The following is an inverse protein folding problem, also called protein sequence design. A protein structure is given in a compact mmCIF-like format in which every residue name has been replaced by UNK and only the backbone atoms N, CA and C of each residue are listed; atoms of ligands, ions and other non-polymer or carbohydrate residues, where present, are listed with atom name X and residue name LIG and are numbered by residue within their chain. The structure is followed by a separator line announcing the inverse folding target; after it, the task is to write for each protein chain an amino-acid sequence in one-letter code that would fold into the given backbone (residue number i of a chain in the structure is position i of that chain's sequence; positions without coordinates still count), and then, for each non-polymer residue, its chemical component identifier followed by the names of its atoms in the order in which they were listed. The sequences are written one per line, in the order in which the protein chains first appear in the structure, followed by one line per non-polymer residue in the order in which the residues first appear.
data_IF_066969496205
#
_entry.id   IF_066969496205
#
_cell.length_a   1.000
_cell.length_b   1.000
_cell.length_c   1.000
_cell.angle_alpha   90.00
_cell.angle_beta   90.00
_cell.angle_gamma   90.00
#
_symmetry.space_group_name_H-M   'P 1'
#
loop_
_entity.id
_entity.type
_entity.pdbx_description
1 polymer ?
#
# COMPACT_ATOMS: atom_id res chain seq x y z
N UNK A 1 -17.83 -49.55 -13.95
CA UNK A 1 -16.68 -48.51 -13.78
C UNK A 1 -17.73 -47.39 -13.70
N UNK A 2 -17.91 -46.58 -12.76
CA UNK A 2 -18.84 -45.38 -12.18
C UNK A 2 -17.11 -44.75 -12.13
N UNK A 3 -17.15 -43.87 -13.28
CA UNK A 3 -16.70 -42.57 -13.01
C UNK A 3 -17.06 -41.48 -12.30
N UNK A 4 -16.91 -41.06 -11.10
CA UNK A 4 -16.61 -40.01 -10.04
C UNK A 4 -16.26 -38.83 -10.63
N UNK A 5 -16.95 -38.03 -11.29
CA UNK A 5 -16.56 -36.90 -11.92
C UNK A 5 -17.03 -35.86 -10.76
N UNK A 6 -15.95 -35.81 -9.98
CA UNK A 6 -15.63 -34.62 -8.87
C UNK A 6 -16.24 -33.26 -9.34
N UNK A 7 -17.26 -32.70 -8.96
CA UNK A 7 -17.35 -31.19 -8.83
C UNK A 7 -16.45 -30.23 -9.21
N UNK A 8 -15.86 -30.11 -10.48
CA UNK A 8 -14.36 -28.73 -9.76
C UNK A 8 -14.99 -27.55 -8.99
N UNK A 9 -13.93 -27.88 -8.20
CA UNK A 9 -13.72 -26.38 -6.84
C UNK A 9 -13.65 -25.08 -7.86
N UNK A 10 -14.73 -24.60 -8.00
CA UNK A 10 -14.81 -22.94 -8.52
C UNK A 10 -13.57 -22.14 -8.08
N UNK A 11 -12.65 -21.69 -8.42
CA UNK A 11 -11.69 -21.24 -7.64
C UNK A 11 -12.58 -19.77 -7.22
N UNK A 12 -12.06 -19.58 -6.14
CA UNK A 12 -12.73 -18.23 -5.30
C UNK A 12 -11.74 -17.17 -5.69
N UNK A 13 -12.59 -15.93 -6.34
CA UNK A 13 -11.98 -14.73 -6.84
C UNK A 13 -11.41 -13.68 -5.68
N UNK A 14 -11.02 -13.97 -5.31
CA UNK A 14 -10.70 -12.75 -4.20
C UNK A 14 -11.80 -11.20 -4.23
N UNK A 15 -12.61 -11.11 -3.22
CA UNK A 15 -13.07 -9.60 -2.80
C UNK A 15 -12.57 -8.63 -3.13
N UNK A 16 -12.50 -7.48 -3.09
CA UNK A 16 -12.04 -6.10 -2.27
C UNK A 16 -11.58 -6.19 -1.46
N UNK A 17 -10.28 -5.70 -1.55
CA UNK A 17 -10.04 -5.41 -0.24
C UNK A 17 -10.70 -4.55 0.99
N UNK A 18 -10.76 -3.83 2.13
CA UNK A 18 -11.51 -2.73 2.87
C UNK A 18 -10.13 -2.12 2.64
N UNK A 19 -10.35 -0.79 2.49
CA UNK A 19 -9.62 0.41 2.54
C UNK A 19 -10.29 2.04 2.94
N UNK A 20 -9.46 2.48 3.41
CA UNK A 20 -10.52 3.87 3.97
C UNK A 20 -8.89 4.94 2.97
N UNK A 21 -9.48 5.98 1.96
CA UNK A 21 -10.60 5.40 1.64
C UNK A 21 -10.80 4.53 0.60
N UNK A 22 -12.00 4.39 0.22
CA UNK A 22 -11.98 3.21 -0.46
C UNK A 22 -11.72 2.95 -2.27
N UNK A 23 -11.19 1.92 -2.17
CA UNK A 23 -10.38 1.69 -3.70
C UNK A 23 -11.53 1.54 -5.15
N UNK A 24 -11.23 2.38 -6.07
CA UNK A 24 -11.82 2.86 -6.93
C UNK A 24 -11.93 1.28 -7.89
N UNK A 25 -11.08 0.97 -8.44
CA UNK A 25 -10.81 -0.15 -8.84
C UNK A 25 -9.97 -1.55 -8.39
N UNK A 26 -11.02 -2.52 -8.61
CA UNK A 26 -10.07 -3.83 -7.73
C UNK A 26 -10.68 -5.16 -8.94
N UNK A 27 -9.96 -5.54 -9.33
CA UNK A 27 -9.59 -6.67 -10.21
C UNK A 27 -8.82 -8.01 -9.25
N UNK A 28 -9.59 -8.85 -8.58
CA UNK A 28 -8.86 -10.15 -7.66
C UNK A 28 -9.30 -11.07 -8.47
N UNK A 29 -7.68 -11.77 -8.11
CA UNK A 29 -7.52 -13.17 -8.63
C UNK A 29 -7.55 -13.88 -7.37
N UNK A 30 -6.94 -15.77 -8.06
CA UNK A 30 -6.92 -16.43 -6.53
C UNK A 30 -5.44 -16.34 -5.50
N UNK A 31 -6.10 -17.02 -4.54
CA UNK A 31 -5.12 -17.07 -3.58
C UNK A 31 -4.43 -15.84 -2.64
N UNK A 32 -3.24 -16.01 -1.78
CA UNK A 32 -2.68 -14.52 -1.34
C UNK A 32 -1.33 -14.38 -0.89
N UNK A 33 -0.19 -13.45 -1.50
CA UNK A 33 0.44 -13.21 -1.27
C UNK A 33 1.08 -13.25 0.89
N UNK A 34 1.83 -13.72 1.15
CA UNK A 34 2.23 -13.76 2.49
C UNK A 34 3.90 -13.30 2.50
N UNK A 35 3.86 -12.33 3.01
CA UNK A 35 5.14 -11.53 3.36
C UNK A 35 5.74 -12.72 4.44
N UNK A 36 7.18 -12.96 3.87
CA UNK A 36 7.93 -13.66 5.06
C UNK A 36 8.99 -12.45 5.68
N UNK A 37 9.99 -13.35 6.14
CA UNK A 37 11.16 -12.25 7.07
C UNK A 37 12.05 -12.50 6.41
N UNK A 38 12.24 -12.80 5.05
CA UNK A 38 12.83 -12.53 4.10
C UNK A 38 12.43 -11.06 2.65
N UNK A 39 11.44 -11.34 2.71
CA UNK A 39 10.52 -10.21 2.17
C UNK A 39 11.01 -9.07 2.24
N UNK A 40 11.45 -8.09 1.22
CA UNK A 40 12.49 -6.94 0.94
C UNK A 40 11.50 -5.82 0.23
N UNK A 41 11.41 -4.59 0.50
CA UNK A 41 11.27 -3.16 -0.30
C UNK A 41 12.35 -3.00 -1.15
N UNK A 42 12.03 -3.01 -2.31
CA UNK A 42 12.81 -2.86 -3.84
C UNK A 42 12.20 -1.36 -4.16
N UNK A 43 13.45 -0.70 -4.36
CA UNK A 43 13.33 0.86 -5.26
C UNK A 43 14.46 0.22 -6.09
N UNK A 44 14.12 1.33 -7.27
CA UNK A 44 14.87 1.78 -8.51
C UNK A 44 16.55 2.07 -7.70
N UNK A 45 17.71 2.27 -8.39
CA UNK A 45 18.18 3.01 -7.91
C UNK A 45 18.16 4.57 -8.41
N UNK A 46 19.32 5.15 -7.85
CA UNK A 46 18.78 7.07 -8.39
C UNK A 46 17.63 7.40 -8.21
N UNK A 47 16.91 6.89 -7.55
CA UNK A 47 15.82 7.48 -7.13
C UNK A 47 15.86 7.98 -5.45
N UNK A 48 16.07 8.67 -5.03
CA UNK A 48 16.08 9.34 -3.83
C UNK A 48 14.66 9.08 -3.27
N UNK A 49 13.79 9.44 -3.54
CA UNK A 49 12.00 9.44 -3.32
C UNK A 49 11.81 8.33 -2.95
N UNK A 50 11.97 7.51 -3.79
CA UNK A 50 11.43 6.52 -3.81
C UNK A 50 12.34 5.87 -2.76
N UNK A 51 13.46 5.39 -2.36
CA UNK A 51 14.45 5.16 -0.98
C UNK A 51 13.59 5.82 0.24
N UNK A 52 13.15 6.85 0.13
CA UNK A 52 12.70 7.67 1.62
C UNK A 52 11.39 7.14 1.84
N UNK A 53 10.56 6.74 0.66
CA UNK A 53 9.26 6.27 0.87
C UNK A 53 9.62 4.58 1.10
N UNK A 54 10.51 4.38 0.56
CA UNK A 54 10.50 2.01 0.78
C UNK A 54 11.35 2.53 2.44
N UNK A 55 11.92 3.26 2.64
CA UNK A 55 12.40 3.20 4.00
C UNK A 55 11.24 3.40 4.92
N UNK A 56 10.15 4.41 4.98
CA UNK A 56 8.95 5.06 5.87
C UNK A 56 7.92 3.56 5.37
N UNK A 57 7.92 3.02 4.64
CA UNK A 57 7.13 1.65 4.52
C UNK A 57 7.98 1.02 5.42
N UNK A 58 9.38 0.75 5.59
CA UNK A 58 9.67 -0.55 6.35
C UNK A 58 9.59 0.07 8.12
N UNK A 59 9.79 1.55 7.94
CA UNK A 59 9.45 1.85 10.08
C UNK A 59 8.23 1.90 10.23
N UNK A 60 7.52 1.84 9.20
CA UNK A 60 5.81 1.69 9.29
C UNK A 60 5.65 0.50 9.52
N UNK A 61 6.04 -0.72 8.95
CA UNK A 61 5.85 -2.31 8.88
C UNK A 61 6.98 -2.48 10.44
N UNK A 62 7.79 -1.98 10.60
CA UNK A 62 8.25 -2.45 12.02
C UNK A 62 7.64 -1.60 13.44
N UNK A 63 7.06 -0.61 13.13
CA UNK A 63 5.78 0.15 14.03
C UNK A 63 3.86 -0.89 14.51
N UNK A 64 4.20 -1.51 13.25
CA UNK A 64 2.48 -1.46 13.32
C UNK A 64 2.83 -3.46 13.50
N UNK A 65 3.68 -4.16 12.49
CA UNK A 65 3.91 -5.44 12.55
C UNK A 65 5.33 -6.03 13.26
N UNK A 66 5.68 -5.52 14.08
CA UNK A 66 6.82 -5.82 14.66
C UNK A 66 7.95 -6.54 13.24
N UNK A 67 8.25 -6.39 12.63
CA UNK A 67 9.20 -6.45 11.66
C UNK A 67 9.50 -5.99 10.58
N UNK A 68 11.25 -4.84 10.55
CA UNK A 68 11.16 -4.22 9.80
C UNK A 68 11.72 -5.02 8.06
N UNK A 69 10.80 -5.02 6.93
CA UNK A 69 12.05 -5.52 6.11
C UNK A 69 13.00 -4.76 5.80
N UNK A 70 14.15 -5.86 5.03
CA UNK A 70 15.23 -4.83 4.73
C UNK A 70 14.41 -3.99 2.91
N UNK A 71 15.21 -3.03 2.85
CA UNK A 71 15.02 -2.05 1.82
C UNK A 71 16.63 -2.23 1.06
N UNK A 72 16.24 -2.42 -0.46
CA UNK A 72 17.04 -2.78 -1.34
C UNK A 72 16.85 -1.76 -2.83
N UNK A 73 18.50 -1.41 -3.19
CA UNK A 73 18.12 -0.77 -3.91
C UNK A 73 18.33 -1.75 -5.31
N UNK A 74 17.47 -2.09 -6.39
CA UNK A 74 18.18 -2.76 -7.48
C UNK A 74 16.52 -3.14 -8.30
N UNK A 75 16.78 -4.42 -8.71
CA UNK A 75 15.78 -5.19 -9.19
C UNK A 75 15.14 -6.31 -8.55
N UNK A 76 13.44 -6.42 -7.89
CA UNK A 76 13.11 -7.39 -7.29
C UNK A 76 12.78 -8.43 -7.88
N UNK A 77 12.40 -9.32 -7.10
CA UNK A 77 11.87 -10.67 -7.36
C UNK A 77 10.35 -11.35 -7.00
N UNK A 78 10.62 -12.11 -7.02
CA UNK A 78 9.35 -13.12 -6.33
C UNK A 78 9.59 -12.93 -4.67
N UNK A 79 8.44 -12.73 -4.09
CA UNK A 79 8.63 -12.68 -2.76
C UNK A 79 8.87 -11.11 -2.03
N UNK A 80 9.40 -10.20 -2.99
CA UNK A 80 9.25 -9.04 -2.59
C UNK A 80 8.12 -7.73 -3.19
N UNK A 81 8.51 -6.62 -2.24
CA UNK A 81 7.46 -5.51 -2.57
C UNK A 81 8.22 -4.35 -3.40
N UNK A 82 8.03 -4.43 -4.76
CA UNK A 82 8.63 -3.17 -5.63
C UNK A 82 7.83 -2.26 -5.41
N UNK A 83 8.85 -1.25 -5.61
CA UNK A 83 8.03 0.30 -5.78
C UNK A 83 8.55 1.07 -7.00
N UNK A 84 7.77 1.61 -7.74
CA UNK A 84 8.57 1.98 -9.24
C UNK A 84 7.53 3.04 -9.54
N UNK A 85 8.85 3.87 -10.32
CA UNK A 85 7.84 5.47 -10.94
C UNK A 85 7.49 4.48 -12.59
N UNK A 86 5.75 4.87 -12.91
CA UNK A 86 5.67 4.38 -14.47
C UNK A 86 4.20 5.31 -14.68
N UNK A 87 4.69 6.11 -15.74
CA UNK A 87 3.77 6.75 -16.24
C UNK A 87 2.08 6.31 -16.62
N UNK A 88 1.03 7.03 -16.21
CA UNK A 88 -0.24 6.49 -16.53
C UNK A 88 -0.35 8.19 -16.39
N UNK A 89 -1.12 8.43 -17.76
CA UNK A 89 -1.74 10.21 -17.28
C UNK A 89 -3.45 10.08 -16.97
N UNK A 90 -3.86 8.99 -16.41
CA UNK A 90 -5.09 8.52 -16.35
C UNK A 90 -5.16 8.56 -14.75
N UNK A 91 -4.00 8.39 -14.12
CA UNK A 91 -3.60 8.18 -12.87
C UNK A 91 -3.30 9.79 -12.08
N UNK A 92 -3.46 10.59 -12.98
CA UNK A 92 -2.85 11.52 -12.30
C UNK A 92 -1.81 12.08 -11.25
N UNK A 93 -1.53 12.31 -10.73
CA UNK A 93 0.11 12.92 -9.77
C UNK A 93 0.11 12.05 -8.10
N UNK A 94 -1.39 11.80 -8.13
CA UNK A 94 -1.82 11.06 -6.37
C UNK A 94 -1.92 9.52 -6.85
N UNK A 95 -2.24 8.79 -7.91
CA UNK A 95 -2.64 8.20 -8.34
C UNK A 95 -1.55 6.93 -8.63
N UNK A 96 -2.22 5.47 -7.78
CA UNK A 96 -1.37 4.42 -8.12
C UNK A 96 -2.02 3.12 -8.40
N UNK A 97 -1.30 2.01 -9.33
CA UNK A 97 -1.44 0.92 -8.88
C UNK A 97 -0.85 -0.46 -8.51
N UNK A 98 -1.41 -0.93 -8.01
CA UNK A 98 -1.04 -2.21 -6.97
C UNK A 98 -1.45 -3.64 -7.82
N UNK A 99 -0.05 -4.35 -8.19
CA UNK A 99 -0.43 -6.18 -8.34
C UNK A 99 -0.11 -6.67 -7.47
N UNK A 100 -0.72 -7.43 -6.98
CA UNK A 100 -0.40 -8.69 -5.95
C UNK A 100 -0.66 -10.39 -6.74
N UNK A 101 0.86 -10.41 -6.96
CA UNK A 101 1.24 -11.91 -7.67
C UNK A 101 1.53 -12.99 -6.67
N UNK A 102 3.25 -13.22 -7.12
CA UNK A 102 3.95 -14.17 -6.42
C UNK A 102 5.13 -12.78 -5.75
N UNK A 103 4.65 -11.12 -5.54
CA UNK A 103 5.59 -10.13 -5.39
C UNK A 103 4.12 -9.10 -5.24
N UNK A 104 4.76 -8.40 -4.76
CA UNK A 104 3.95 -6.68 -4.84
C UNK A 104 4.29 -5.84 -5.89
N UNK A 105 4.10 -5.27 -6.84
CA UNK A 105 4.35 -4.54 -7.48
C UNK A 105 3.66 -2.85 -7.41
N UNK A 106 3.90 -1.99 -6.70
CA UNK A 106 3.30 -0.81 -6.58
C UNK A 106 4.06 0.29 -7.53
N UNK A 107 3.70 1.01 -7.98
CA UNK A 107 3.47 1.78 -9.33
C UNK A 107 2.91 2.68 -9.73
N UNK A 108 3.26 3.94 -9.41
CA UNK A 108 2.60 5.34 -9.40
C UNK A 108 3.38 6.14 -10.76
N UNK A 109 2.23 7.27 -11.28
CA UNK A 109 3.17 8.12 -12.03
C UNK A 109 4.47 9.21 -11.34
N UNK A 110 4.06 9.63 -10.28
CA UNK A 110 4.83 10.18 -9.32
C UNK A 110 5.11 9.65 -8.29
N UNK A 111 5.87 10.13 -7.11
CA UNK A 111 6.81 9.83 -5.87
C UNK A 111 5.51 9.56 -4.77
N UNK A 112 4.28 10.81 -4.88
CA UNK A 112 3.43 10.83 -4.09
C UNK A 112 2.35 9.72 -3.97
N UNK A 113 2.34 9.60 -5.41
CA UNK A 113 1.52 8.54 -5.79
C UNK A 113 1.56 6.81 -4.91
N UNK A 114 2.87 6.77 -5.51
CA UNK A 114 3.76 5.49 -4.51
C UNK A 114 3.51 5.55 -3.01
N UNK A 115 3.88 6.84 -2.05
CA UNK A 115 3.65 7.17 -1.34
C UNK A 115 2.14 6.73 -0.58
N UNK A 116 0.69 7.18 -1.22
CA UNK A 116 -0.19 6.91 -0.63
C UNK A 116 -0.75 5.52 -1.22
N UNK A 117 -0.42 4.61 -2.40
CA UNK A 117 -0.05 3.60 -2.28
C UNK A 117 0.23 2.60 -1.01
N UNK A 118 1.73 2.69 -0.68
CA UNK A 118 1.56 2.33 0.84
C UNK A 118 0.91 2.55 1.75
N UNK A 119 0.41 3.26 1.97
CA UNK A 119 -0.69 3.10 3.00
C UNK A 119 -1.84 2.36 2.49
N UNK A 120 -1.87 2.00 1.55
CA UNK A 120 -2.89 0.88 1.01
C UNK A 120 -2.71 -0.28 1.28
N UNK A 121 -1.23 -0.67 1.20
CA UNK A 121 -0.35 -1.60 1.48
C UNK A 121 -0.54 -1.90 2.97
N UNK A 122 -0.63 -1.73 4.00
CA UNK A 122 -0.62 -1.12 5.41
C UNK A 122 -1.89 -1.34 6.00
N UNK A 123 -2.68 -0.50 5.13
CA UNK A 123 -4.19 -1.16 5.38
C UNK A 123 -4.94 -2.39 5.15
N UNK A 124 -4.27 -2.62 4.00
CA UNK A 124 -4.52 -4.52 3.47
C UNK A 124 -3.99 -5.32 4.73
N UNK A 125 -2.68 -5.27 5.17
CA UNK A 125 -1.84 -6.03 5.84
C UNK A 125 -2.29 -6.32 7.11
N UNK A 126 -2.57 -5.18 7.73
CA UNK A 126 -3.20 -5.00 9.02
C UNK A 126 -4.41 -5.83 9.26
N UNK A 127 -5.49 -6.21 7.93
CA UNK A 127 -6.44 -6.95 8.44
C UNK A 127 -6.66 -8.53 8.31
N UNK A 128 -5.40 -8.78 8.34
CA UNK A 128 -4.91 -10.41 8.93
C UNK A 128 -3.93 -10.67 9.75
N UNK A 129 -3.98 -11.95 10.58
CA UNK A 129 -3.22 -12.43 11.23
C UNK A 129 -1.69 -12.44 10.66
N UNK A 130 -1.21 -12.86 9.98
CA UNK A 130 -0.38 -13.03 8.72
C UNK A 130 -0.23 -12.27 7.84
N UNK A 131 -0.35 -11.04 7.58
CA UNK A 131 -0.40 -9.83 6.93
C UNK A 131 -0.70 -10.31 5.45
N UNK A 132 -1.27 -10.94 5.01
CA UNK A 132 -1.22 -11.42 3.78
C UNK A 132 -2.06 -10.02 2.75
N UNK A 133 -1.77 -10.50 1.57
CA UNK A 133 -2.40 -9.47 0.38
C UNK A 133 -2.84 -10.05 -0.71
N UNK A 134 -4.27 -10.33 -0.75
CA UNK A 134 -5.16 -10.49 -1.61
C UNK A 134 -4.50 -10.66 -2.91
N UNK A 135 -4.31 -11.81 -3.92
CA UNK A 135 -3.65 -11.65 -5.26
C UNK A 135 -4.96 -11.11 -6.11
N UNK A 136 -4.26 -10.21 -7.12
CA UNK A 136 -4.89 -9.04 -7.83
C UNK A 136 -4.45 -7.79 -8.44
N UNK A 137 -5.76 -7.38 -8.81
CA UNK A 137 -4.86 -5.65 -9.45
C UNK A 137 -5.50 -4.61 -8.79
N UNK A 138 -5.08 -3.92 -7.79
CA UNK A 138 -6.13 -2.60 -7.73
C UNK A 138 -5.33 -1.15 -8.59
N UNK A 139 -6.50 -0.48 -8.62
CA UNK A 139 -6.02 1.27 -9.02
C UNK A 139 -7.17 2.05 -8.66
N UNK A 140 -6.23 3.17 -8.12
CA UNK A 140 -6.65 4.27 -6.80
C UNK A 140 -6.71 5.66 -7.48
N UNK A 141 -6.78 6.30 -7.11
CA UNK A 141 -6.98 7.72 -7.22
C UNK A 141 -7.85 8.87 -6.95
N UNK A 142 -7.06 9.76 -6.03
CA UNK A 142 -8.26 10.77 -5.42
C UNK A 142 -9.44 11.51 -6.25
N UNK A 143 -10.16 11.83 -5.76
CA UNK A 143 -11.51 12.37 -6.13
C UNK A 143 -11.10 14.13 -6.00
N UNK A 144 -10.95 14.64 -4.66
CA UNK A 144 -9.99 15.68 -4.78
C UNK A 144 -8.39 15.94 -4.37
N UNK A 145 -8.31 16.79 -4.69
CA UNK A 145 -6.87 17.47 -5.16
C UNK A 145 -6.67 18.02 -3.26
N UNK A 146 -7.29 18.21 -2.77
CA UNK A 146 -7.04 18.85 -1.28
C UNK A 146 -8.11 18.13 0.00
N UNK A 147 -7.33 17.41 0.56
CA UNK A 147 -8.43 16.12 1.51
C UNK A 147 -7.13 16.89 3.11
N UNK A 148 -8.38 17.75 3.42
CA UNK A 148 -7.57 18.25 5.03
C UNK A 148 -8.37 18.23 5.92
N UNK A 149 -7.82 18.56 7.11
CA UNK A 149 -8.02 18.79 8.40
C UNK A 149 -7.64 19.96 9.14
N UNK A 150 -8.64 20.78 9.86
CA UNK A 150 -8.23 21.84 10.80
C UNK A 150 -7.77 21.66 11.81
N UNK A 151 -6.87 22.22 12.65
CA UNK A 151 -6.92 22.01 14.71
C UNK A 151 -6.73 23.47 14.78
N UNK A 152 -7.25 24.01 15.52
CA UNK A 152 -7.53 25.37 16.55
C UNK A 152 -6.48 25.64 17.44
N UNK A 153 -5.48 25.54 17.13
CA UNK A 153 -4.30 25.85 18.24
C UNK A 153 -4.32 26.90 19.32
N UNK A 154 -5.18 27.76 19.04
CA UNK A 154 -5.22 29.14 19.52
C UNK A 154 -6.18 29.12 20.50
N UNK A 155 -7.25 28.09 20.25
CA UNK A 155 -8.11 27.86 21.68
C UNK A 155 -7.87 26.85 23.00
N UNK A 156 -6.52 25.94 22.28
CA UNK A 156 -6.35 24.91 23.38
C UNK A 156 -4.95 24.57 22.82
N UNK A 157 -3.66 24.24 24.15
CA UNK A 157 -2.67 23.92 23.65
C UNK A 157 -2.85 22.85 23.20
N UNK A 158 -1.65 22.21 22.04
CA UNK A 158 -2.03 20.94 21.77
C UNK A 158 -0.18 20.58 21.70
N UNK A 159 0.02 19.69 22.28
CA UNK A 159 1.47 19.24 22.45
C UNK A 159 2.01 19.25 21.17
N UNK A 160 3.19 19.03 20.86
CA UNK A 160 3.73 18.93 19.25
C UNK A 160 3.44 17.29 19.04
N UNK A 161 3.66 16.65 20.26
CA UNK A 161 4.02 14.69 20.12
C UNK A 161 2.52 14.65 19.35
N UNK A 162 1.42 15.04 20.00
CA UNK A 162 0.10 14.80 19.42
C UNK A 162 -0.22 15.59 17.89
N UNK A 163 0.26 16.73 17.51
CA UNK A 163 0.51 16.88 15.92
C UNK A 163 1.17 15.91 15.18
N UNK A 164 2.19 15.62 15.88
CA UNK A 164 2.91 14.43 14.74
C UNK A 164 2.22 13.23 14.83
N UNK A 165 1.58 13.07 16.29
CA UNK A 165 1.08 11.75 15.50
C UNK A 165 0.06 11.87 14.93
N UNK A 166 -0.94 13.13 14.93
CA UNK A 166 -2.33 13.43 13.83
C UNK A 166 -1.40 13.60 12.75
N UNK A 167 -0.51 13.62 12.41
CA UNK A 167 -0.30 14.10 10.87
C UNK A 167 0.39 12.42 10.35
N UNK A 168 0.64 11.78 10.89
CA UNK A 168 1.19 10.25 10.71
C UNK A 168 -0.29 9.87 10.28
N UNK A 169 -1.38 9.82 11.46
CA UNK A 169 -2.26 9.16 11.19
C UNK A 169 -3.81 9.68 9.76
N UNK A 170 -3.04 11.22 9.71
CA UNK A 170 -3.95 12.22 8.61
C UNK A 170 -3.00 11.16 7.25
N UNK A 171 -1.77 11.10 6.63
CA UNK A 171 -1.24 10.42 6.41
C UNK A 171 -1.49 8.75 5.69
N UNK A 172 -1.95 8.21 6.91
CA UNK A 172 -2.49 6.80 7.09
C UNK A 172 -3.92 7.25 5.82
N UNK A 173 -4.70 8.12 6.41
CA UNK A 173 -6.05 8.29 5.64
C UNK A 173 -5.76 8.67 4.61
N UNK A 174 -4.68 8.96 4.06
CA UNK A 174 -4.02 9.93 2.53
C UNK A 174 -5.20 11.39 2.58
N UNK A 175 -4.53 11.95 3.52
CA UNK A 175 -5.31 13.57 3.53
C UNK A 175 -3.52 14.12 3.86
N UNK A 176 -3.56 15.31 2.82
CA UNK A 176 -2.33 15.91 2.51
C UNK A 176 -2.55 17.32 3.02
N UNK A 177 -3.41 18.27 3.58
CA UNK A 177 -3.59 19.05 4.25
C UNK A 177 -4.16 19.44 5.63
N UNK A 178 -3.18 19.69 7.01
CA UNK A 178 -3.47 20.09 7.47
C UNK A 178 -3.28 21.63 8.24
N UNK A 179 -4.18 22.49 8.57
CA UNK A 179 -4.36 24.12 8.78
C UNK A 179 -4.34 24.22 10.41
#
# INVERSE_FOLDING_TARGET
ALCLVCPGVSAVVNPKPFVIPELKEWKGAEGAFVPTETTKIVCPANQPELLRIARMLADDCETMFGHKPEVVQGKGGAGDVILAIRADKKLGKEGYTVKVTDRILLTAPESIGVYWGTRTLLQIAEQSENHQFPKGTLRDFPDYAMRGFMIDCGRKFIPLSFLQDYVKIMAYYKMNTLQ
#
